data_IF_335051290557
#
_entry.id   IF_335051290557
#
_cell.length_a   1.000
_cell.length_b   1.000
_cell.length_c   1.000
_cell.angle_alpha   90.00
_cell.angle_beta   90.00
_cell.angle_gamma   90.00
#
_symmetry.space_group_name_H-M   'P 1'
#
loop_
_entity.id
_entity.type
_entity.pdbx_description
1 polymer ?
#
# COMPACT_ATOMS: atom_id res chain seq x y z
N UNK A 1 -3.30 0.75 17.10
CA UNK A 1 -4.02 -0.41 16.11
C UNK A 1 -3.53 -0.88 15.18
N UNK A 2 -3.29 -1.87 14.87
CA UNK A 2 -2.66 -2.52 13.69
C UNK A 2 -3.48 -3.08 12.41
N UNK A 3 -3.14 -2.64 11.23
CA UNK A 3 -4.15 -2.69 10.45
C UNK A 3 -2.89 -3.32 8.86
N UNK A 4 -3.51 -4.36 8.26
CA UNK A 4 -3.51 -4.52 7.05
C UNK A 4 -4.44 -3.57 5.95
N UNK A 5 -3.60 -3.27 4.83
CA UNK A 5 -4.74 -2.71 3.73
C UNK A 5 -4.48 -3.02 2.75
N UNK A 6 -5.84 -3.33 2.29
CA UNK A 6 -6.22 -4.39 0.70
C UNK A 6 -6.23 -3.33 -0.22
N UNK A 7 -6.36 -3.42 -1.47
CA UNK A 7 -6.58 -2.25 -1.96
C UNK A 7 -6.44 -2.66 -3.92
N UNK A 8 -7.27 -2.13 -4.99
CA UNK A 8 -6.82 -2.62 -6.27
C UNK A 8 -6.62 -1.92 -6.82
N UNK A 9 -6.38 -0.55 -6.60
CA UNK A 9 -5.31 0.35 -7.85
C UNK A 9 -6.83 1.23 -8.99
N UNK A 10 -7.93 1.27 -8.24
CA UNK A 10 -9.47 1.83 -9.06
C UNK A 10 -8.79 3.32 -8.31
N UNK A 11 -9.74 4.14 -9.06
CA UNK A 11 -9.19 5.60 -8.89
C UNK A 11 -9.89 6.07 -7.88
N UNK A 12 -10.82 5.67 -7.13
CA UNK A 12 -11.17 5.90 -6.11
C UNK A 12 -10.35 5.09 -4.16
N UNK A 13 -9.81 4.00 -5.13
CA UNK A 13 -8.65 3.49 -4.51
C UNK A 13 -7.31 4.12 -4.02
N UNK A 14 -6.94 5.02 -5.24
CA UNK A 14 -5.76 5.74 -5.30
C UNK A 14 -6.18 7.34 -4.38
N UNK A 15 -7.64 7.77 -4.41
CA UNK A 15 -7.48 8.79 -3.64
C UNK A 15 -7.57 7.98 -1.83
N UNK A 16 -7.62 7.00 -1.64
CA UNK A 16 -7.86 6.46 -0.27
C UNK A 16 -6.94 6.31 0.01
N UNK A 17 -5.66 6.02 -0.60
CA UNK A 17 -4.17 5.72 -0.44
C UNK A 17 -3.84 6.82 -0.21
N UNK A 18 -4.16 7.90 -0.45
CA UNK A 18 -3.49 9.83 -0.17
C UNK A 18 -3.52 9.74 1.12
N UNK A 19 -5.12 9.55 1.34
CA UNK A 19 -5.92 9.99 2.80
C UNK A 19 -5.07 8.82 3.81
N UNK A 20 -4.97 7.82 3.34
CA UNK A 20 -4.21 6.83 4.41
C UNK A 20 -3.03 6.79 4.20
N UNK A 21 -1.99 7.18 4.12
CA UNK A 21 -0.55 7.61 4.10
C UNK A 21 -0.36 8.93 5.00
N UNK A 22 -1.90 9.57 4.84
CA UNK A 22 -1.11 10.90 5.22
C UNK A 22 -1.62 10.54 6.82
N UNK A 23 -2.39 9.94 6.98
CA UNK A 23 -3.33 9.33 8.57
C UNK A 23 -1.88 7.92 8.96
N UNK A 24 -1.42 7.66 8.38
CA UNK A 24 -0.81 6.89 8.37
C UNK A 24 0.30 6.31 10.30
N UNK A 25 0.71 7.62 10.25
CA UNK A 25 0.48 7.73 11.74
C UNK A 25 -0.26 7.39 12.81
N UNK A 26 -1.52 7.38 12.97
CA UNK A 26 -2.05 6.81 13.99
C UNK A 26 -2.66 4.99 13.90
N UNK A 27 -1.65 4.54 12.69
CA UNK A 27 -1.54 3.21 12.80
C UNK A 27 -0.58 2.10 13.00
N UNK A 28 -0.27 1.26 13.12
CA UNK A 28 0.71 0.33 12.98
C UNK A 28 0.34 -0.25 11.31
N UNK A 29 1.10 0.09 10.69
CA UNK A 29 1.44 -0.57 9.22
C UNK A 29 1.76 -1.80 8.90
N UNK A 30 1.10 -3.08 9.46
CA UNK A 30 1.56 -4.17 9.21
C UNK A 30 1.54 -4.78 7.58
N UNK A 31 0.39 -4.48 6.75
CA UNK A 31 0.85 -4.34 5.33
C UNK A 31 -0.14 -3.70 4.84
N UNK A 32 0.64 -3.92 3.40
CA UNK A 32 -0.40 -3.33 1.99
C UNK A 32 -0.13 -3.95 1.06
N UNK A 33 -1.29 -4.40 0.83
CA UNK A 33 -1.88 -5.52 -0.65
C UNK A 33 -2.69 -4.98 -1.37
N UNK A 34 -1.50 -5.11 -2.87
CA UNK A 34 -2.42 -5.20 -3.59
C UNK A 34 -3.37 -6.03 -4.19
N UNK A 35 -4.61 -5.79 -4.48
CA UNK A 35 -5.40 -7.00 -4.79
C UNK A 35 -5.92 -6.79 -6.28
N UNK A 36 -7.28 -7.50 -6.17
CA UNK A 36 -8.13 -7.23 -7.53
C UNK A 36 -9.45 -7.14 -7.21
N UNK A 37 -10.32 -6.35 -8.01
CA UNK A 37 -11.87 -6.66 -8.26
C UNK A 37 -12.18 -7.37 -9.08
N UNK A 38 -13.30 -7.80 -9.14
CA UNK A 38 -14.12 -8.67 -9.96
C UNK A 38 -13.63 -8.27 -11.31
N UNK A 39 -13.99 -7.17 -11.69
CA UNK A 39 -13.58 -6.20 -13.02
C UNK A 39 -12.33 -6.16 -13.13
N UNK A 40 -11.20 -6.39 -12.86
CA UNK A 40 -9.69 -6.28 -13.08
C UNK A 40 -8.44 -7.19 -12.50
N UNK A 41 -9.37 -8.26 -12.31
CA UNK A 41 -8.39 -9.96 -12.03
C UNK A 41 -8.01 -10.17 -13.75
N UNK A 42 -6.65 -11.27 -13.31
CA UNK A 42 -6.29 -12.06 -14.63
C UNK A 42 -7.20 -12.91 -14.72
N UNK A 43 -7.58 -13.03 -15.92
CA UNK A 43 -9.06 -14.04 -16.34
C UNK A 43 -10.35 -13.57 -16.39
N UNK A 44 -10.58 -12.70 -15.38
CA UNK A 44 -11.87 -12.11 -15.36
C UNK A 44 -12.21 -11.26 -16.62
N UNK A 45 -13.74 -11.39 -16.59
CA UNK A 45 -14.09 -10.39 -17.53
C UNK A 45 -13.73 -8.75 -17.49
N UNK A 46 -12.76 -8.86 -16.90
CA UNK A 46 -12.41 -7.29 -16.50
C UNK A 46 -11.80 -6.52 -17.42
N UNK A 47 -12.25 -5.16 -17.93
CA UNK A 47 -11.84 -4.04 -18.62
C UNK A 47 -10.09 -4.02 -18.53
N UNK A 48 -9.36 -4.11 -17.84
CA UNK A 48 -7.79 -4.50 -17.42
C UNK A 48 -7.37 -5.38 -16.99
N UNK A 49 -6.54 -6.02 -16.90
CA UNK A 49 -6.03 -6.57 -15.96
C UNK A 49 -5.60 -5.90 -14.61
N UNK A 50 -5.42 -6.29 -13.50
CA UNK A 50 -5.58 -5.59 -12.24
C UNK A 50 -4.26 -4.65 -12.63
N UNK A 51 -3.95 -3.27 -11.52
CA UNK A 51 -3.37 -2.80 -11.26
C UNK A 51 -1.97 -3.61 -10.57
N UNK A 52 -0.86 -3.42 -11.21
CA UNK A 52 0.28 -3.79 -10.84
C UNK A 52 0.79 -2.60 -9.77
N UNK A 53 1.31 -3.62 -8.61
CA UNK A 53 1.79 -3.41 -6.85
C UNK A 53 2.51 -1.78 -7.37
N UNK A 54 3.24 -1.76 -8.71
CA UNK A 54 3.61 -0.45 -9.25
C UNK A 54 3.49 0.96 -8.64
N UNK A 55 1.67 0.86 -8.69
CA UNK A 55 1.52 2.39 -8.57
C UNK A 55 1.16 2.64 -7.00
N UNK A 56 1.16 1.71 -6.04
CA UNK A 56 1.44 1.72 -4.75
C UNK A 56 3.16 2.37 -4.09
N UNK A 57 3.62 1.70 -4.87
CA UNK A 57 5.43 2.45 -4.85
C UNK A 57 5.66 3.45 -5.30
N UNK A 58 5.04 4.06 -6.34
CA UNK A 58 5.15 5.12 -6.87
C UNK A 58 4.01 6.59 -5.78
N UNK A 59 2.97 5.87 -5.33
CA UNK A 59 2.23 6.80 -4.24
C UNK A 59 3.31 7.03 -3.02
N UNK A 60 3.76 5.97 -2.20
CA UNK A 60 4.92 5.89 -1.54
C UNK A 60 6.35 6.86 -1.59
N UNK A 61 6.69 6.80 -3.05
CA UNK A 61 7.68 7.85 -3.52
C UNK A 61 6.96 9.56 -2.98
N UNK A 62 5.84 9.68 -3.29
CA UNK A 62 4.76 10.79 -3.10
C UNK A 62 4.93 10.94 -1.16
N UNK A 63 4.74 10.15 -0.82
CA UNK A 63 4.89 10.65 0.54
C UNK A 63 6.12 10.33 1.22
N UNK A 64 7.25 10.16 0.37
CA UNK A 64 8.37 10.21 0.56
C UNK A 64 8.73 11.78 0.84
N UNK A 65 8.54 12.30 -0.27
CA UNK A 65 8.47 13.52 -0.71
C UNK A 65 8.29 14.59 0.30
N UNK A 66 6.72 13.89 1.00
CA UNK A 66 6.26 14.89 2.33
C UNK A 66 6.47 14.59 3.74
N UNK A 67 7.78 13.22 3.52
CA UNK A 67 7.64 12.45 4.83
C UNK A 67 8.37 13.46 5.74
N UNK A 68 9.21 14.63 5.45
CA UNK A 68 10.17 15.35 6.18
C UNK A 68 8.98 16.07 6.84
N UNK A 69 8.11 17.08 6.49
CA UNK A 69 7.21 17.70 6.80
C UNK A 69 6.32 17.23 7.96
N UNK A 70 5.77 16.00 7.30
CA UNK A 70 5.11 15.05 8.54
C UNK A 70 5.65 14.44 9.88
N UNK A 71 6.84 14.65 9.72
CA UNK A 71 7.60 13.96 10.95
C UNK A 71 7.68 15.70 12.20
N UNK A 72 7.04 16.64 11.33
CA UNK A 72 6.94 17.89 12.32
C UNK A 72 5.83 17.81 12.99
N UNK A 73 5.26 17.12 12.32
CA UNK A 73 3.62 17.00 12.89
C UNK A 73 3.56 15.90 13.84
N UNK A 74 4.16 14.67 13.55
CA UNK A 74 4.21 13.58 14.43
C UNK A 74 5.18 13.24 14.03
N UNK A 75 5.84 12.66 15.37
CA UNK A 75 7.31 11.69 15.08
C UNK A 75 6.77 10.08 14.69
N UNK A 76 5.58 9.88 14.95
CA UNK A 76 4.89 8.39 14.59
C UNK A 76 4.71 8.01 13.10
N UNK A 77 4.47 8.82 12.13
CA UNK A 77 4.79 8.47 10.80
C UNK A 77 5.66 7.37 10.71
N UNK A 78 5.52 6.50 10.11
CA UNK A 78 6.50 5.12 9.81
C UNK A 78 7.27 6.05 8.45
N UNK A 79 8.50 5.31 8.40
CA UNK A 79 9.63 5.40 7.48
C UNK A 79 8.60 5.29 5.80
N UNK A 80 8.98 5.75 4.92
CA UNK A 80 9.08 5.20 3.43
C UNK A 80 9.44 3.85 3.31
N UNK A 81 10.95 4.18 4.18
CA UNK A 81 11.75 3.15 3.51
C UNK A 81 11.01 1.27 4.70
N UNK A 82 10.61 1.72 5.71
CA UNK A 82 9.28 0.97 6.64
C UNK A 82 8.23 0.07 5.53
N UNK A 83 7.79 1.23 4.75
CA UNK A 83 6.12 0.71 4.15
C UNK A 83 6.50 0.28 2.95
N UNK A 84 7.92 0.14 2.69
CA UNK A 84 8.48 -0.89 1.39
C UNK A 84 9.43 -2.20 1.87
N UNK A 85 10.09 -2.04 3.27
CA UNK A 85 10.68 -3.28 3.61
C UNK A 85 10.37 -4.34 3.49
N UNK A 86 10.96 -5.36 2.70
CA UNK A 86 10.48 -6.99 2.75
C UNK A 86 10.60 -7.32 4.67
N UNK A 87 8.91 -7.72 4.38
CA UNK A 87 8.84 -9.05 5.87
C UNK A 87 8.33 -10.04 5.43
N UNK A 88 8.60 -10.74 6.58
CA UNK A 88 7.95 -12.08 6.58
C UNK A 88 6.37 -12.23 7.00
N UNK A 89 6.00 -11.93 5.41
CA UNK A 89 4.50 -11.91 5.63
C UNK A 89 4.13 -12.62 4.24
N UNK A 90 3.72 -13.98 4.48
CA UNK A 90 3.72 -14.62 3.41
C UNK A 90 1.81 -15.46 3.65
N UNK A 91 1.05 -14.53 3.05
CA UNK A 91 -0.13 -14.99 3.03
C UNK A 91 -0.98 -16.01 2.13
N UNK A 92 -0.28 -15.87 1.03
CA UNK A 92 -0.35 -16.94 -0.03
C UNK A 92 0.97 -17.44 -0.28
N UNK A 93 1.81 -18.24 0.39
CA UNK A 93 3.22 -18.23 -0.01
C UNK A 93 3.76 -17.98 -0.89
N UNK A 94 4.18 -16.72 -0.61
CA UNK A 94 4.83 -15.51 -1.44
C UNK A 94 5.64 -14.92 -0.24
N UNK A 95 6.88 -16.19 0.44
CA UNK A 95 7.99 -15.22 1.36
C UNK A 95 8.68 -13.94 1.08
N UNK A 96 8.66 -13.34 1.98
CA UNK A 96 9.59 -12.82 2.20
C UNK A 96 9.09 -10.92 1.00
N UNK A 97 7.69 -11.40 0.84
CA UNK A 97 6.95 -9.83 0.81
C UNK A 97 7.28 -8.80 1.68
N UNK A 98 7.14 -7.19 1.02
CA UNK A 98 7.03 -6.19 1.86
C UNK A 98 5.70 -6.31 2.69
N UNK A 99 5.56 -5.16 3.42
CA UNK A 99 4.28 -4.74 4.00
C UNK A 99 3.34 -4.44 2.78
N UNK A 100 4.22 -3.90 1.69
CA UNK A 100 3.49 -3.70 0.21
C UNK A 100 3.65 -5.20 -0.49
N UNK A 101 2.48 -6.03 -0.77
CA UNK A 101 2.42 -7.02 -1.59
C UNK A 101 1.47 -7.30 -2.56
N UNK A 102 1.16 -8.25 -3.60
CA UNK A 102 0.58 -8.39 -4.42
C UNK A 102 -0.28 -9.73 -4.31
N UNK A 103 -1.09 -9.82 -4.19
CA UNK A 103 -2.26 -11.38 -4.60
C UNK A 103 -2.83 -11.16 -5.62
#
# INVERSE_FOLDING_TARGET
TRVIVTTDGEADDRASMVRFLLSANEFDVEGIINSSSQFHWEGGKGWNAFHPVEWIREYIEYYKKVYPNLLLHDKNYPSPEYLEKPRDFDPFGQAGLSPLATI
#
